data_IF_228387988013
#
_entry.id   IF_228387988013
#
_cell.length_a   1.000
_cell.length_b   1.000
_cell.length_c   1.000
_cell.angle_alpha   90.00
_cell.angle_beta   90.00
_cell.angle_gamma   90.00
#
_symmetry.space_group_name_H-M   'P 1'
#
loop_
_entity.id
_entity.type
_entity.pdbx_description
1 polymer ?
#
# COMPACT_ATOMS: atom_id res chain seq x y z
N UNK A 1 -7.13 -8.50 -30.43
CA UNK A 1 -8.19 -7.55 -29.95
C UNK A 1 -7.37 -7.03 -28.97
N UNK A 2 -7.20 -5.66 -29.36
CA UNK A 2 -6.81 -4.83 -27.83
C UNK A 2 -7.59 -5.45 -26.62
N UNK A 3 -6.44 -6.22 -25.56
CA UNK A 3 -7.24 -6.59 -24.65
C UNK A 3 -6.98 -5.08 -23.38
N UNK A 4 -8.29 -4.63 -23.21
CA UNK A 4 -8.19 -3.31 -22.22
C UNK A 4 -7.74 -3.59 -20.50
N UNK A 5 -6.79 -3.44 -20.43
CA UNK A 5 -6.35 -3.67 -18.82
C UNK A 5 -7.02 -2.88 -17.47
N UNK A 6 -7.35 -3.19 -16.78
CA UNK A 6 -7.27 -2.05 -15.70
C UNK A 6 -6.07 -2.34 -14.63
N UNK A 7 -5.11 -1.19 -14.20
CA UNK A 7 -4.81 -0.92 -13.68
C UNK A 7 -5.03 0.26 -12.06
N UNK A 8 -4.86 -0.50 -11.18
CA UNK A 8 -5.05 0.61 -9.83
C UNK A 8 -3.97 0.59 -9.40
N UNK A 9 -3.58 2.24 -9.15
CA UNK A 9 -2.71 2.55 -8.66
C UNK A 9 -2.91 2.90 -7.03
N UNK A 10 -1.95 2.35 -6.07
CA UNK A 10 -1.67 2.37 -5.18
C UNK A 10 -0.95 3.30 -4.25
N UNK A 11 -0.86 4.17 -3.55
CA UNK A 11 0.08 4.64 -2.38
C UNK A 11 -0.49 4.75 -0.98
N UNK A 12 0.77 5.48 -0.50
CA UNK A 12 0.53 6.17 0.94
C UNK A 12 -0.07 7.43 1.14
N UNK A 13 -1.04 7.86 1.55
CA UNK A 13 -1.32 9.18 1.95
C UNK A 13 -0.57 9.89 3.15
N UNK A 14 -0.81 11.14 3.23
CA UNK A 14 0.22 12.34 4.27
C UNK A 14 -0.22 11.78 5.64
N UNK A 15 -1.47 11.14 5.92
CA UNK A 15 -2.00 11.01 7.49
C UNK A 15 -0.88 10.83 8.56
N UNK A 16 -0.76 11.37 9.60
CA UNK A 16 -0.18 11.26 10.98
C UNK A 16 -1.19 10.75 11.93
N UNK A 17 -0.92 10.10 12.57
CA UNK A 17 0.77 9.26 12.53
C UNK A 17 0.52 8.23 12.17
N UNK A 18 -0.42 7.82 11.56
CA UNK A 18 -0.39 6.33 10.51
C UNK A 18 -0.77 6.57 9.22
N UNK A 19 -0.12 6.72 8.23
CA UNK A 19 -0.10 6.75 6.50
C UNK A 19 -1.52 5.89 6.21
N UNK A 20 -2.64 6.09 5.62
CA UNK A 20 -3.05 5.21 5.39
C UNK A 20 -3.12 4.40 3.69
N UNK A 21 -3.53 3.60 3.41
CA UNK A 21 -3.22 3.14 1.58
C UNK A 21 -4.54 4.10 0.98
N UNK A 22 -3.90 4.36 -0.61
CA UNK A 22 -4.58 5.21 -0.93
C UNK A 22 -4.66 4.28 -2.59
N UNK A 23 -5.96 4.34 -3.40
CA UNK A 23 -5.75 3.63 -4.36
C UNK A 23 -6.74 4.71 -5.67
N UNK A 24 -6.68 4.37 -7.26
CA UNK A 24 -7.08 4.76 -8.22
C UNK A 24 -7.21 3.77 -9.20
N UNK A 25 -7.82 3.79 -9.79
CA UNK A 25 -8.10 2.81 -11.30
C UNK A 25 -8.01 3.60 -12.26
N UNK A 26 -7.04 3.23 -13.32
CA UNK A 26 -7.22 3.35 -14.80
C UNK A 26 -7.12 2.39 -16.14
N UNK A 27 -7.82 2.54 -16.87
CA UNK A 27 -7.90 1.80 -18.29
C UNK A 27 -6.53 1.89 -18.67
N UNK A 28 -5.18 0.94 -18.82
CA UNK A 28 -4.20 0.88 -19.66
C UNK A 28 -4.62 -0.12 -20.88
N UNK A 29 -3.26 0.56 -21.88
CA UNK A 29 -3.11 -0.48 -22.86
C UNK A 29 -1.63 -0.99 -22.64
N UNK A 30 -1.58 -2.44 -22.16
CA UNK A 30 -0.15 -3.56 -22.07
C UNK A 30 -0.46 -4.34 -22.69
N UNK A 31 0.71 -4.83 -23.01
CA UNK A 31 0.93 -6.14 -23.56
C UNK A 31 0.74 -7.65 -22.90
N UNK A 32 1.05 -8.53 -23.50
CA UNK A 32 1.59 -9.58 -22.91
C UNK A 32 2.32 -10.21 -21.50
N UNK A 33 3.12 -9.17 -22.01
CA UNK A 33 4.50 -9.51 -21.09
C UNK A 33 5.01 -8.04 -20.45
N UNK A 34 3.84 -7.33 -19.44
CA UNK A 34 4.54 -6.19 -19.28
C UNK A 34 5.67 -5.80 -18.44
N UNK A 35 6.51 -4.50 -18.46
CA UNK A 35 7.51 -3.80 -17.60
C UNK A 35 6.78 -2.80 -17.09
N UNK A 36 7.24 -2.09 -16.32
CA UNK A 36 6.92 -1.06 -15.13
C UNK A 36 6.96 0.02 -15.97
N UNK A 37 7.55 0.33 -17.45
CA UNK A 37 7.48 1.32 -17.99
C UNK A 37 6.06 1.58 -19.16
N UNK A 38 5.36 0.34 -19.15
CA UNK A 38 4.15 0.20 -19.81
C UNK A 38 3.07 1.06 -18.86
N UNK A 39 3.65 1.33 -17.44
CA UNK A 39 2.41 1.95 -16.73
C UNK A 39 2.48 3.39 -16.26
N UNK A 40 2.08 4.28 -17.25
CA UNK A 40 2.48 6.20 -17.06
C UNK A 40 2.33 6.30 -15.59
N UNK A 41 3.02 7.54 -15.37
CA UNK A 41 2.90 8.24 -14.52
C UNK A 41 1.29 9.00 -14.47
N UNK A 42 0.91 9.48 -12.95
CA UNK A 42 -0.20 9.68 -13.56
C UNK A 42 -0.47 10.67 -11.96
N UNK A 43 -1.64 12.15 -12.03
CA UNK A 43 -1.38 13.03 -11.47
C UNK A 43 -2.49 12.95 -10.09
N UNK A 44 -2.83 13.29 -9.22
CA UNK A 44 -3.47 13.11 -8.06
C UNK A 44 -3.95 14.44 -7.37
N UNK A 45 -5.15 14.88 -6.96
CA UNK A 45 -5.03 16.26 -5.85
C UNK A 45 -4.95 15.71 -4.74
N UNK A 46 -3.59 16.05 -4.39
CA UNK A 46 -3.14 16.00 -2.90
C UNK A 46 -3.36 16.23 -1.90
N UNK A 47 -4.50 17.34 -2.12
CA UNK A 47 -5.44 18.04 -0.41
C UNK A 47 -6.55 17.36 -0.01
N UNK A 48 -6.87 16.09 -0.72
CA UNK A 48 -8.10 15.01 -0.44
C UNK A 48 -7.26 14.13 0.48
N UNK A 49 -5.64 13.96 0.56
CA UNK A 49 -5.16 12.99 1.24
C UNK A 49 -3.82 13.63 1.87
N UNK A 50 -4.18 14.82 2.61
CA UNK A 50 -3.20 15.17 2.96
C UNK A 50 -1.42 15.66 2.62
N UNK A 51 -1.35 15.55 1.22
CA UNK A 51 -0.04 15.80 0.65
C UNK A 51 0.13 16.79 0.12
N UNK A 52 -0.77 17.81 0.03
CA UNK A 52 -0.67 19.51 -0.57
C UNK A 52 -1.45 20.20 -0.11
N UNK A 53 -1.58 21.69 -0.15
CA UNK A 53 -2.71 22.26 0.02
C UNK A 53 -3.26 22.54 -1.34
N UNK A 54 -4.53 23.30 -0.67
CA UNK A 54 -5.63 23.30 -2.35
C UNK A 54 -5.10 24.35 -2.78
N UNK A 55 -4.46 25.31 -2.98
CA UNK A 55 -3.80 26.12 -3.53
C UNK A 55 -3.19 25.20 -4.81
N UNK A 56 -2.14 24.59 -4.47
CA UNK A 56 -1.57 23.99 -5.38
C UNK A 56 -1.65 22.57 -4.87
N UNK A 57 -2.51 21.74 -5.38
CA UNK A 57 -2.76 20.66 -5.03
C UNK A 57 -2.24 19.10 -5.58
N UNK A 58 -1.20 19.66 -6.61
CA UNK A 58 -1.26 18.45 -7.91
C UNK A 58 -0.15 17.62 -7.05
N UNK A 59 0.39 16.38 -7.38
CA UNK A 59 0.76 15.50 -6.54
C UNK A 59 1.16 14.36 -7.95
N UNK A 60 2.02 13.43 -8.52
CA UNK A 60 2.46 12.47 -9.20
C UNK A 60 2.52 11.20 -8.74
N UNK A 61 1.76 10.28 -9.08
CA UNK A 61 1.95 9.09 -9.03
C UNK A 61 3.20 8.11 -9.70
N UNK A 62 4.07 7.71 -9.92
CA UNK A 62 5.01 7.53 -10.02
C UNK A 62 5.35 6.10 -10.03
N UNK A 63 4.93 4.90 -11.22
CA UNK A 63 4.95 3.75 -10.66
C UNK A 63 6.66 3.28 -10.49
N UNK A 64 6.34 2.41 -9.82
CA UNK A 64 7.95 1.86 -9.40
C UNK A 64 8.08 0.17 -9.06
N UNK A 65 6.64 -0.13 -9.20
CA UNK A 65 6.32 -2.20 -9.07
C UNK A 65 4.91 -2.35 -9.56
N UNK A 66 4.50 -3.80 -9.97
CA UNK A 66 2.94 -3.97 -10.00
C UNK A 66 3.12 -5.16 -9.76
N UNK A 67 2.18 -5.92 -9.85
CA UNK A 67 1.56 -7.14 -9.51
C UNK A 67 0.57 -7.77 -10.18
N UNK A 68 -0.11 -9.02 -10.58
CA UNK A 68 -1.35 -9.30 -10.77
C UNK A 68 -1.97 -9.17 -9.40
N UNK A 69 -3.49 -8.44 -9.95
CA UNK A 69 -4.44 -8.56 -9.38
C UNK A 69 -5.35 -9.71 -8.80
N UNK A 70 -5.46 -9.90 -7.42
CA UNK A 70 -5.90 -11.25 -7.73
C UNK A 70 -7.11 -11.41 -7.12
N UNK A 71 -7.81 -9.87 -7.17
CA UNK A 71 -9.65 -9.81 -6.92
C UNK A 71 -9.96 -9.52 -8.64
N UNK A 72 -9.66 -8.82 -9.19
CA UNK A 72 -9.94 -8.22 -10.35
C UNK A 72 -9.42 -9.80 -11.27
N UNK A 73 -8.83 -10.25 -11.51
CA UNK A 73 -8.36 -11.65 -11.72
C UNK A 73 -7.09 -11.78 -13.02
N UNK A 74 -7.09 -11.99 -13.88
CA UNK A 74 -6.01 -12.31 -15.78
C UNK A 74 -5.96 -10.87 -15.96
N UNK A 75 -5.26 -10.61 -16.21
CA UNK A 75 -4.72 -9.04 -17.03
C UNK A 75 -5.61 -7.80 -16.54
N UNK A 76 -5.17 -7.75 -15.41
CA UNK A 76 -5.59 -6.79 -14.19
C UNK A 76 -4.36 -6.48 -13.31
N UNK A 77 -4.04 -5.25 -13.17
CA UNK A 77 -2.77 -5.00 -12.22
C UNK A 77 -2.67 -4.19 -11.43
N UNK A 78 -1.97 -4.55 -10.16
CA UNK A 78 -2.02 -3.77 -8.50
C UNK A 78 -0.52 -3.15 -8.88
N UNK A 79 -0.16 -1.69 -9.39
CA UNK A 79 0.64 -0.64 -9.49
C UNK A 79 1.02 -0.25 -8.12
N UNK A 80 2.18 -0.39 -7.30
CA UNK A 80 2.90 0.34 -6.24
C UNK A 80 3.25 1.84 -7.01
N UNK A 81 3.03 2.79 -6.32
CA UNK A 81 3.69 3.98 -7.12
C UNK A 81 4.32 4.99 -5.64
N UNK A 82 5.64 5.79 -5.84
CA UNK A 82 5.43 6.72 -5.27
C UNK A 82 5.32 8.02 -5.15
N UNK A 83 4.83 8.67 -4.20
CA UNK A 83 4.37 10.22 -4.60
C UNK A 83 5.22 11.53 -5.00
N UNK A 84 5.42 12.06 -6.05
CA UNK A 84 6.27 13.25 -6.08
C UNK A 84 5.71 14.54 -6.11
N UNK A 85 6.37 15.39 -5.92
CA UNK A 85 6.05 16.74 -6.24
C UNK A 85 5.68 17.13 -7.58
N UNK A 86 5.26 18.19 -8.17
CA UNK A 86 5.03 18.21 -9.87
C UNK A 86 6.47 18.83 -10.55
N UNK A 87 7.51 19.12 -9.28
CA UNK A 87 8.93 19.34 -9.72
C UNK A 87 9.38 17.96 -10.13
N UNK A 88 8.97 16.74 -9.72
CA UNK A 88 9.28 15.41 -9.84
C UNK A 88 10.02 15.33 -8.27
N UNK A 89 10.74 15.85 -7.51
CA UNK A 89 11.08 15.81 -6.46
C UNK A 89 10.34 14.94 -5.30
N UNK A 90 10.99 14.19 -4.56
CA UNK A 90 10.18 12.88 -3.80
C UNK A 90 9.34 14.00 -2.67
N UNK A 91 8.20 13.81 -2.36
CA UNK A 91 7.17 14.11 -1.77
C UNK A 91 7.29 13.81 -0.52
N UNK A 92 7.54 14.66 0.51
CA UNK A 92 8.14 14.77 2.15
C UNK A 92 7.57 13.18 2.81
N UNK A 93 5.97 13.02 2.22
CA UNK A 93 5.80 11.76 2.91
C UNK A 93 6.03 10.49 1.84
N UNK A 94 6.53 10.48 1.07
CA UNK A 94 7.29 9.54 0.05
C UNK A 94 8.45 9.13 1.05
N UNK A 95 8.28 7.88 1.77
CA UNK A 95 8.86 6.76 2.96
C UNK A 95 9.81 6.07 1.91
N UNK A 96 9.18 5.38 1.11
CA UNK A 96 9.96 4.26 0.06
C UNK A 96 11.24 5.25 -0.65
N UNK A 97 11.40 6.54 -1.34
CA UNK A 97 11.96 7.69 -1.56
C UNK A 97 13.28 7.18 -0.63
N UNK A 98 12.68 7.49 0.78
CA UNK A 98 13.99 7.83 1.56
C UNK A 98 14.47 5.96 1.88
N UNK A 99 13.97 4.88 2.01
CA UNK A 99 14.71 3.86 1.64
C UNK A 99 15.45 3.72 0.61
N UNK A 100 14.77 4.40 -0.40
CA UNK A 100 15.62 3.83 -1.98
C UNK A 100 17.10 4.67 -1.42
N UNK A 101 17.21 5.70 -1.33
CA UNK A 101 18.17 6.32 -1.02
C UNK A 101 19.54 6.29 -0.25
N UNK A 102 19.27 5.21 0.83
CA UNK A 102 19.46 4.39 1.78
C UNK A 102 20.71 3.37 1.28
N UNK A 103 20.01 2.55 0.44
CA UNK A 103 20.41 1.24 -0.01
C UNK A 103 20.80 1.92 -1.16
N UNK A 104 20.92 2.87 -1.62
CA UNK A 104 21.77 3.09 -2.99
C UNK A 104 22.83 3.82 -2.55
N UNK A 105 23.07 4.30 -1.17
CA UNK A 105 24.06 4.68 -0.49
C UNK A 105 24.86 3.40 0.13
N UNK A 106 24.77 2.22 -0.52
CA UNK A 106 25.61 1.19 -0.46
C UNK A 106 25.06 -0.12 0.59
N UNK A 107 23.93 0.55 1.67
CA UNK A 107 22.97 -0.46 2.16
C UNK A 107 22.74 -1.95 1.68
N UNK A 108 22.09 -1.98 0.16
CA UNK A 108 21.66 -2.46 -0.84
C UNK A 108 23.27 -3.64 -0.61
N UNK A 109 24.43 -3.24 -0.65
CA UNK A 109 25.58 -4.56 -0.56
C UNK A 109 25.86 -5.04 0.59
N UNK A 110 25.29 -4.96 1.84
CA UNK A 110 25.19 -5.78 2.98
C UNK A 110 23.97 -6.87 3.01
N UNK A 111 23.47 -6.96 1.62
CA UNK A 111 22.28 -8.26 1.13
C UNK A 111 21.24 -7.95 2.59
N UNK A 112 20.66 -7.51 3.03
CA UNK A 112 20.01 -7.57 4.24
C UNK A 112 18.95 -8.32 3.87
N UNK A 113 18.54 -8.98 5.13
CA UNK A 113 17.35 -9.85 5.32
C UNK A 113 16.13 -8.82 5.90
N UNK A 114 14.99 -9.02 5.60
CA UNK A 114 13.80 -8.43 6.30
C UNK A 114 12.73 -9.10 6.08
N UNK A 115 12.17 -9.70 7.70
CA UNK A 115 11.11 -10.34 7.37
C UNK A 115 9.85 -9.56 8.20
N UNK A 116 8.47 -9.89 7.98
CA UNK A 116 7.30 -9.26 8.32
C UNK A 116 6.47 -10.13 9.03
N UNK A 117 6.38 -9.89 10.57
CA UNK A 117 5.36 -10.56 11.10
C UNK A 117 3.85 -10.11 11.41
N UNK A 118 3.09 -10.19 10.53
CA UNK A 118 1.60 -9.25 10.39
C UNK A 118 1.06 -10.44 11.48
N UNK A 119 0.92 -9.14 12.33
CA UNK A 119 -0.37 -9.38 13.73
C UNK A 119 -1.58 -8.70 13.24
N UNK A 120 -2.52 -9.34 13.65
CA UNK A 120 -4.17 -9.05 13.80
C UNK A 120 -4.96 -9.25 14.54
N UNK A 121 -6.06 -8.98 15.33
CA UNK A 121 -6.69 -9.28 16.31
C UNK A 121 -8.33 -9.48 15.52
N UNK A 122 -9.11 -10.70 15.49
CA UNK A 122 -10.14 -11.23 14.86
C UNK A 122 -11.16 -10.54 16.08
N UNK A 123 -12.34 -10.15 15.05
CA UNK A 123 -13.47 -9.87 15.61
C UNK A 123 -14.61 -10.26 15.39
N UNK A 124 -15.76 -10.79 16.21
CA UNK A 124 -17.03 -11.02 15.86
C UNK A 124 -18.17 -9.45 16.07
N UNK A 125 -18.17 -8.49 14.63
CA UNK A 125 -19.01 -7.44 14.80
C UNK A 125 -18.04 -6.44 15.49
N UNK A 126 -18.44 -5.87 16.44
CA UNK A 126 -17.40 -4.88 17.31
C UNK A 126 -16.60 -5.27 18.61
N UNK A 127 -16.87 -6.89 18.77
CA UNK A 127 -16.01 -7.32 19.86
C UNK A 127 -15.19 -8.55 19.17
N UNK A 128 -14.13 -8.27 20.07
CA UNK A 128 -12.75 -9.40 19.98
C UNK A 128 -13.19 -10.46 20.06
N UNK A 129 -13.08 -11.63 18.95
CA UNK A 129 -13.09 -13.15 18.77
C UNK A 129 -12.89 -13.44 19.91
N UNK A 130 -13.88 -14.57 20.88
CA UNK A 130 -13.47 -15.49 22.26
C UNK A 130 -13.65 -14.94 23.05
N UNK A 131 -13.95 -12.94 22.87
CA UNK A 131 -13.97 -12.26 24.05
C UNK A 131 -15.72 -12.62 24.69
N UNK A 132 -15.44 -12.50 26.58
CA UNK A 132 -16.78 -13.41 26.96
C UNK A 132 -18.21 -12.14 26.33
N UNK A 133 -19.62 -12.13 26.45
CA UNK A 133 -20.56 -11.05 26.31
C UNK A 133 -20.46 -10.18 27.20
N UNK A 134 -19.54 -10.81 28.76
CA UNK A 134 -19.80 -9.85 30.17
C UNK A 134 -18.07 -9.68 30.53
N UNK A 135 -18.25 -8.85 31.10
CA UNK A 135 -16.92 -8.71 31.52
C UNK A 135 -15.27 -8.78 30.99
N UNK A 136 -14.59 -9.73 31.43
CA UNK A 136 -13.08 -9.77 30.60
C UNK A 136 -12.88 -11.12 30.73
N UNK A 137 -11.97 -11.34 29.72
CA UNK A 137 -11.27 -12.85 28.64
C UNK A 137 -10.43 -13.46 30.37
N UNK A 138 -10.45 -15.17 30.22
CA UNK A 138 -9.28 -15.10 30.84
C UNK A 138 -7.97 -14.90 30.73
N UNK A 139 -6.80 -15.51 31.27
CA UNK A 139 -5.50 -15.00 30.71
C UNK A 139 -5.23 -15.69 29.20
N UNK A 140 -4.69 -15.06 28.00
CA UNK A 140 -4.40 -15.59 27.08
C UNK A 140 -3.95 -16.39 27.31
N UNK A 141 -3.72 -17.22 26.67
CA UNK A 141 -3.31 -19.15 26.43
C UNK A 141 -1.88 -18.36 24.80
N UNK A 142 -1.17 -19.52 24.82
CA UNK A 142 -0.12 -19.30 23.60
C UNK A 142 -0.58 -18.58 22.30
N UNK A 143 -1.93 -18.32 22.03
CA UNK A 143 -2.15 -17.79 20.85
C UNK A 143 -2.85 -16.79 21.31
N UNK A 144 -2.37 -16.00 19.77
CA UNK A 144 -2.65 -14.14 20.39
C UNK A 144 -3.54 -13.46 19.25
N UNK A 145 -3.72 -14.41 17.93
CA UNK A 145 -4.56 -14.07 16.92
C UNK A 145 -6.09 -13.83 17.24
N UNK A 146 -6.93 -14.73 18.23
CA UNK A 146 -8.05 -14.85 19.02
C UNK A 146 -7.60 -15.10 20.35
N UNK A 147 -8.91 -14.96 21.13
CA UNK A 147 -8.86 -14.79 22.22
C UNK A 147 -9.23 -16.58 22.91
N UNK A 148 -7.94 -17.40 23.00
CA UNK A 148 -8.63 -19.03 22.99
C UNK A 148 -8.00 -19.39 21.91
N UNK A 149 -7.77 -20.84 22.03
CA UNK A 149 -7.49 -21.48 21.07
C UNK A 149 -8.62 -22.06 19.87
N UNK A 150 -9.88 -21.84 20.75
CA UNK A 150 -11.03 -22.77 20.14
C UNK A 150 -11.26 -21.52 18.71
N UNK A 151 -10.79 -20.50 18.75
CA UNK A 151 -11.49 -19.24 17.95
C UNK A 151 -10.32 -18.98 17.10
N UNK A 152 -9.00 -19.61 16.80
CA UNK A 152 -7.79 -19.28 16.62
C UNK A 152 -8.13 -20.73 14.94
#
# INVERSE_FOLDING_TARGET
MAKFTLAEYIWLDGAVPTRHLRSKARVVNVGSNPSIEDFPEWSFDGSSTNQASGDDSDCILKPVAFFSDPIRGEGNFLVMTEVLNPDGTAHESNSRAQLRAVLDAGAAEQDPWAGFEQEYTMFKGRQPLGWPEQGFPGPQGPYYCGVGADEA
#
